data_IF_016880871413
#
_entry.id   IF_016880871413
#
_cell.length_a   1.000
_cell.length_b   1.000
_cell.length_c   1.000
_cell.angle_alpha   90.00
_cell.angle_beta   90.00
_cell.angle_gamma   90.00
#
_symmetry.space_group_name_H-M   'P 1'
#
loop_
_entity.id
_entity.type
_entity.pdbx_description
1 polymer ?
#
# COMPACT_ATOMS: atom_id res chain seq x y z
N UNK A 1 9.00 3.18 2.15
CA UNK A 1 9.46 2.20 2.04
C UNK A 1 7.71 1.46 1.88
N UNK A 2 6.89 1.33 3.28
CA UNK A 2 5.89 0.72 3.47
C UNK A 2 4.72 0.65 2.39
N UNK A 3 4.67 2.33 1.83
CA UNK A 3 3.48 2.87 0.87
C UNK A 3 4.02 2.14 -0.40
N UNK A 4 5.47 2.48 -0.78
CA UNK A 4 5.78 2.74 -2.09
C UNK A 4 5.40 0.46 -2.16
N UNK A 5 6.01 -0.26 -1.15
CA UNK A 5 5.76 -2.04 -1.74
C UNK A 5 4.47 -2.07 -1.56
N UNK A 6 3.40 -1.32 -0.78
CA UNK A 6 2.33 -1.60 -0.78
C UNK A 6 1.43 -1.36 -2.08
N UNK A 7 1.99 -0.23 -2.87
CA UNK A 7 1.90 0.17 -3.80
C UNK A 7 2.09 -0.55 -5.18
N UNK A 8 2.89 -1.47 -5.30
CA UNK A 8 3.41 -1.98 -6.03
C UNK A 8 2.77 -3.54 -6.15
N UNK A 9 2.37 -4.10 -5.08
CA UNK A 9 2.05 -5.85 -4.44
C UNK A 9 0.10 -5.50 -4.85
N UNK A 10 -0.42 -4.62 -4.44
CA UNK A 10 -1.41 -3.93 -4.69
C UNK A 10 -2.03 -3.67 -6.13
N UNK A 11 -0.72 -2.99 -6.98
CA UNK A 11 -0.97 -2.98 -8.53
C UNK A 11 -1.37 -4.13 -8.66
N UNK A 12 0.03 -5.13 -8.88
CA UNK A 12 0.46 -6.46 -8.96
C UNK A 12 -0.76 -7.10 -8.89
N UNK A 13 -1.15 -7.53 -7.58
CA UNK A 13 -2.10 -8.54 -7.42
C UNK A 13 -3.82 -7.97 -7.60
N UNK A 14 -4.15 -7.00 -7.50
CA UNK A 14 -5.42 -6.82 -7.74
C UNK A 14 -5.81 -5.24 -8.63
N UNK A 15 -4.89 -4.77 -8.94
CA UNK A 15 -5.09 -3.62 -9.92
C UNK A 15 -5.11 -3.67 -11.46
N UNK A 16 -4.06 -4.50 -11.83
CA UNK A 16 -3.44 -4.95 -13.18
C UNK A 16 -4.84 -5.50 -13.70
N UNK A 17 -5.50 -6.35 -13.25
CA UNK A 17 -7.27 -6.31 -13.77
C UNK A 17 -8.14 -5.90 -13.38
N UNK A 18 -7.66 -4.54 -13.79
CA UNK A 18 -8.91 -3.22 -14.03
C UNK A 18 -7.87 -2.43 -14.87
N UNK A 19 -6.85 -2.29 -15.32
CA UNK A 19 -6.22 -1.34 -15.48
C UNK A 19 -5.51 -1.80 -17.00
N UNK A 20 -5.68 -1.10 -17.65
CA UNK A 20 -4.63 -1.10 -18.97
C UNK A 20 -4.35 -0.15 -19.75
N UNK A 21 -2.92 0.01 -18.82
CA UNK A 21 -1.89 1.49 -19.50
C UNK A 21 -1.52 1.62 -20.71
N UNK A 22 -1.72 2.72 -20.91
CA UNK A 22 -0.86 2.67 -22.57
C UNK A 22 -0.42 4.22 -22.51
N UNK A 23 1.04 4.38 -22.98
CA UNK A 23 1.22 5.13 -23.54
C UNK A 23 1.82 5.91 -22.18
N UNK A 24 1.81 7.25 -22.23
CA UNK A 24 2.43 8.02 -20.76
C UNK A 24 2.37 7.24 -19.70
N UNK A 25 0.70 6.79 -19.07
CA UNK A 25 0.42 5.93 -18.37
C UNK A 25 1.20 4.90 -18.08
N UNK A 26 1.26 3.86 -19.05
CA UNK A 26 2.41 2.74 -18.78
C UNK A 26 3.68 2.94 -18.27
N UNK A 27 4.32 3.87 -19.03
CA UNK A 27 5.49 4.44 -18.19
C UNK A 27 5.65 4.64 -16.98
N UNK A 28 4.23 5.42 -16.35
CA UNK A 28 4.45 5.49 -15.09
C UNK A 28 4.38 4.86 -14.18
N UNK A 29 3.58 3.50 -14.64
CA UNK A 29 3.12 2.44 -14.52
C UNK A 29 4.40 1.11 -13.61
N UNK A 30 5.19 1.41 -15.01
CA UNK A 30 6.58 0.23 -14.89
C UNK A 30 7.17 1.46 -13.85
N UNK A 31 7.24 2.87 -13.64
CA UNK A 31 8.31 3.06 -12.60
C UNK A 31 7.80 2.78 -11.10
N UNK A 32 6.23 3.64 -11.64
CA UNK A 32 6.01 3.86 -9.63
C UNK A 32 5.25 2.43 -8.98
N UNK A 33 4.86 1.38 -9.91
CA UNK A 33 4.29 -0.07 -9.64
C UNK A 33 5.31 -1.36 -9.54
N UNK A 34 6.72 -0.95 -10.64
CA UNK A 34 7.30 -2.04 -10.56
C UNK A 34 9.18 -1.93 -10.31
N UNK A 35 9.64 -0.61 -11.25
CA UNK A 35 10.65 -0.13 -10.66
C UNK A 35 10.65 0.51 -9.05
N UNK A 36 10.17 1.28 -8.71
CA UNK A 36 10.46 1.95 -7.67
C UNK A 36 10.02 1.31 -6.13
N UNK A 37 9.06 0.37 -6.06
CA UNK A 37 9.09 -0.69 -4.87
C UNK A 37 9.81 -1.49 -4.80
N UNK A 38 10.14 -2.44 -6.19
CA UNK A 38 11.46 -3.34 -5.91
C UNK A 38 12.73 -2.89 -5.74
N UNK A 39 13.33 -1.65 -6.01
CA UNK A 39 14.41 -0.64 -5.73
C UNK A 39 14.39 0.15 -4.43
N UNK A 40 13.39 0.48 -3.95
CA UNK A 40 13.37 0.76 -2.90
C UNK A 40 13.82 -0.27 -1.92
N UNK A 41 13.43 -1.59 -1.80
CA UNK A 41 13.35 -2.47 -0.83
C UNK A 41 15.34 -3.13 -0.56
N UNK A 42 15.82 -3.21 -1.47
CA UNK A 42 17.73 -3.26 -1.39
C UNK A 42 18.13 -1.71 -1.00
N UNK A 43 17.66 -0.53 -1.34
CA UNK A 43 17.82 0.26 -1.04
C UNK A 43 17.83 0.80 0.55
N UNK A 44 16.61 0.61 0.84
CA UNK A 44 16.63 0.70 2.38
C UNK A 44 17.77 -0.72 2.75
N UNK A 45 17.56 -1.72 2.59
CA UNK A 45 18.63 -2.70 3.36
C UNK A 45 20.12 -2.39 3.22
N UNK A 46 20.68 -1.68 1.95
CA UNK A 46 21.68 -1.31 1.84
C UNK A 46 22.63 -0.52 2.80
N UNK A 47 21.11 1.15 2.43
CA UNK A 47 21.81 2.21 2.72
C UNK A 47 21.36 2.07 4.73
N UNK A 48 22.14 2.20 5.72
CA UNK A 48 21.83 2.45 7.12
C UNK A 48 21.26 4.29 7.04
N UNK A 49 21.08 4.68 8.51
CA UNK A 49 21.74 4.13 9.53
C UNK A 49 20.13 3.46 10.35
N UNK A 50 20.49 2.47 11.34
CA UNK A 50 19.42 1.73 11.63
C UNK A 50 19.12 1.98 13.69
N UNK A 51 18.07 2.06 13.73
CA UNK A 51 17.08 2.03 13.48
C UNK A 51 15.64 2.74 12.86
N UNK A 52 15.25 2.68 12.04
CA UNK A 52 14.63 3.62 11.61
C UNK A 52 13.20 3.61 11.70
N UNK A 53 12.17 2.62 12.32
CA UNK A 53 10.71 2.33 12.19
C UNK A 53 11.08 2.21 13.74
N UNK A 54 10.41 3.85 14.01
CA UNK A 54 9.62 3.86 15.53
C UNK A 54 8.29 3.68 15.59
N UNK A 55 7.43 3.91 16.98
CA UNK A 55 6.04 4.00 16.69
C UNK A 55 5.53 5.18 16.25
N UNK A 56 6.19 6.49 15.93
CA UNK A 56 5.18 7.36 15.13
C UNK A 56 5.52 7.12 14.02
N UNK A 57 6.57 6.44 13.29
CA UNK A 57 6.45 6.15 11.43
C UNK A 57 5.38 4.99 11.74
N UNK A 58 5.62 3.97 12.17
CA UNK A 58 3.97 2.76 12.44
C UNK A 58 2.33 3.86 12.64
N UNK A 59 2.56 4.75 13.11
CA UNK A 59 1.28 5.47 13.79
C UNK A 59 0.80 6.44 12.13
N UNK A 60 1.84 7.20 11.93
CA UNK A 60 1.84 7.43 10.44
C UNK A 60 1.45 6.89 9.39
N UNK A 61 1.96 5.88 9.35
CA UNK A 61 1.65 4.62 7.93
C UNK A 61 0.77 4.29 7.80
N UNK A 62 0.07 4.18 9.14
CA UNK A 62 -1.58 3.73 8.74
C UNK A 62 -2.57 4.90 9.17
N UNK A 63 -2.16 5.76 9.65
CA UNK A 63 -3.01 7.15 9.83
C UNK A 63 -3.46 7.44 8.29
N UNK A 64 -2.57 7.62 7.27
CA UNK A 64 -3.12 7.96 6.33
C UNK A 64 -3.64 7.41 5.30
N UNK A 65 -3.91 5.64 5.45
CA UNK A 65 -4.61 4.97 4.13
C UNK A 65 -5.45 4.58 4.91
N UNK A 66 -5.76 4.86 6.81
CA UNK A 66 -7.33 4.57 6.97
C UNK A 66 -8.03 5.77 6.97
N UNK A 67 -7.60 7.11 7.12
CA UNK A 67 -8.54 8.16 7.02
C UNK A 67 -8.52 8.04 5.20
N UNK A 68 -7.31 7.92 4.19
CA UNK A 68 -8.27 7.50 2.65
C UNK A 68 -9.23 6.61 2.69
N UNK A 69 -9.06 5.62 3.15
CA UNK A 69 -10.39 4.81 3.37
C UNK A 69 -11.67 5.13 3.70
N UNK A 70 -11.52 5.67 5.04
CA UNK A 70 -12.77 6.22 5.77
C UNK A 70 -13.35 7.46 4.89
N UNK A 71 -12.75 8.27 4.20
CA UNK A 71 -13.32 9.34 2.96
C UNK A 71 -13.52 8.68 1.92
N UNK A 72 -12.88 7.24 1.09
CA UNK A 72 -13.56 6.67 -0.06
C UNK A 72 -14.65 6.22 0.18
N UNK A 73 -15.05 5.55 1.20
CA UNK A 73 -16.31 5.38 1.39
C UNK A 73 -17.50 6.22 1.93
N UNK A 74 -17.24 7.25 2.68
CA UNK A 74 -17.98 8.12 2.99
C UNK A 74 -17.95 9.26 1.73
N UNK A 75 -17.67 9.41 0.91
CA UNK A 75 -17.82 10.28 -0.72
C UNK A 75 -18.90 9.18 -1.15
N UNK A 76 -18.18 7.44 -1.26
CA UNK A 76 -18.87 6.92 -1.97
C UNK A 76 -20.45 6.41 -1.58
N UNK A 77 -20.78 6.40 -0.32
CA UNK A 77 -21.71 6.39 -0.36
C UNK A 77 -22.82 7.61 -0.05
N UNK A 78 -22.16 9.07 -0.44
CA UNK A 78 -23.12 10.31 -0.99
C UNK A 78 -23.59 10.18 -2.43
N UNK A 79 -21.81 9.89 -3.06
CA UNK A 79 -21.67 10.08 -4.77
C UNK A 79 -21.76 9.16 -5.61
N UNK A 80 -22.35 8.04 -4.83
CA UNK A 80 -22.37 7.05 -5.53
C UNK A 80 -20.45 6.61 -6.63
N UNK A 81 -19.95 7.14 -6.44
CA UNK A 81 -18.74 7.16 -7.11
C UNK A 81 -17.65 6.77 -6.08
N UNK A 82 -16.64 5.65 -6.48
CA UNK A 82 -15.50 4.98 -5.83
C UNK A 82 -14.89 5.18 -6.88
N UNK A 83 -13.42 5.10 -6.25
CA UNK A 83 -11.97 5.13 -6.81
C UNK A 83 -11.58 3.96 -7.73
N UNK A 84 -11.87 2.84 -7.28
CA UNK A 84 -11.77 1.47 -7.74
C UNK A 84 -12.97 -0.12 -8.06
N UNK A 85 -13.05 0.03 -8.45
CA UNK A 85 -14.26 -1.57 -8.44
C UNK A 85 -14.37 -2.22 -7.66
N UNK A 86 -12.70 -2.66 -7.09
CA UNK A 86 -12.83 -3.53 -6.11
C UNK A 86 -13.33 -3.08 -4.54
N UNK A 87 -13.59 -2.08 -4.67
CA UNK A 87 -14.11 -1.03 -3.38
C UNK A 87 -15.43 -0.25 -3.74
N UNK A 88 -15.91 -1.01 -4.91
CA UNK A 88 -17.37 0.17 -5.12
C UNK A 88 -18.52 -1.09 -4.18
N UNK A 89 -19.09 -0.19 -3.57
CA UNK A 89 -20.08 -1.03 -2.95
C UNK A 89 -21.59 -1.59 -3.73
N UNK A 90 -21.71 -0.66 -4.76
CA UNK A 90 -22.83 -0.18 -5.85
C UNK A 90 -22.77 -1.40 -6.66
N UNK A 91 -21.41 -1.88 -6.98
CA UNK A 91 -20.82 -3.17 -7.85
C UNK A 91 -20.40 -4.86 -7.42
N UNK A 92 -20.03 -4.28 -6.17
CA UNK A 92 -19.48 -5.70 -5.51
C UNK A 92 -20.18 -6.03 -4.12
N UNK A 93 -21.10 -5.29 -3.49
CA UNK A 93 -21.70 -5.30 -2.52
C UNK A 93 -20.78 -5.04 -1.40
N UNK A 94 -21.38 -4.35 -0.23
CA UNK A 94 -20.64 -3.73 0.96
C UNK A 94 -19.35 -4.88 1.25
N UNK A 95 -19.99 -6.19 1.79
CA UNK A 95 -19.11 -7.02 2.27
C UNK A 95 -17.33 -7.48 1.38
N UNK A 96 -17.70 -7.79 0.13
CA UNK A 96 -16.59 -7.64 -0.81
C UNK A 96 -16.26 -6.43 -0.49
N UNK A 97 -16.38 -5.38 -1.14
CA UNK A 97 -15.42 -4.03 -0.59
C UNK A 97 -14.71 -3.98 0.89
N UNK A 98 -15.33 -4.18 2.19
CA UNK A 98 -15.26 -4.44 3.44
C UNK A 98 -13.94 -5.53 3.28
N UNK A 99 -14.02 -6.63 2.62
CA UNK A 99 -13.40 -7.62 2.94
C UNK A 99 -12.09 -7.51 1.54
N UNK A 100 -11.84 -6.77 0.86
CA UNK A 100 -11.00 -6.10 -0.08
C UNK A 100 -10.00 -5.41 0.53
N UNK A 101 -10.61 -4.71 1.69
CA UNK A 101 -9.68 -3.24 2.08
C UNK A 101 -9.36 -3.76 3.07
N UNK A 102 -9.77 -5.00 4.10
CA UNK A 102 -9.27 -5.51 5.10
C UNK A 102 -8.18 -6.12 5.11
N UNK A 103 -8.35 -7.00 3.51
CA UNK A 103 -7.06 -7.53 3.00
C UNK A 103 -5.59 -6.64 3.06
N UNK A 104 -5.38 -5.61 2.13
CA UNK A 104 -4.95 -4.62 2.05
C UNK A 104 -4.62 -4.24 3.04
N UNK A 105 -4.78 -3.59 4.46
CA UNK A 105 -4.41 -3.44 5.49
C UNK A 105 -4.11 -4.62 6.41
N UNK A 106 -4.47 -5.64 6.13
CA UNK A 106 -4.09 -6.88 7.01
C UNK A 106 -2.58 -7.03 6.55
N UNK A 107 -1.95 -7.22 4.76
CA UNK A 107 -1.29 -6.99 4.38
C UNK A 107 0.06 -6.02 4.63
N UNK A 108 -0.68 -4.51 5.01
CA UNK A 108 0.24 -3.43 5.38
C UNK A 108 0.59 -4.21 7.09
N UNK A 109 -0.35 -4.00 7.71
CA UNK A 109 0.25 -4.71 9.32
C UNK A 109 1.24 -5.59 9.07
N UNK A 110 1.27 -6.81 8.43
CA UNK A 110 2.38 -7.69 8.07
C UNK A 110 3.48 -7.17 7.50
N UNK A 111 3.62 -6.49 6.50
CA UNK A 111 4.61 -5.71 6.01
C UNK A 111 5.50 -5.03 7.03
N UNK A 112 4.71 -3.93 7.92
CA UNK A 112 5.03 -3.08 8.83
C UNK A 112 5.65 -3.96 9.68
N UNK A 113 5.69 -4.82 9.96
CA UNK A 113 5.89 -6.17 11.48
C UNK A 113 7.10 -6.72 10.73
N UNK A 114 7.21 -7.13 9.33
CA UNK A 114 8.21 -7.62 8.70
C UNK A 114 9.62 -6.45 9.05
N UNK A 115 8.99 -5.38 8.44
CA UNK A 115 9.66 -4.37 8.61
C UNK A 115 10.47 -3.93 10.11
N UNK A 116 9.98 -3.80 10.79
CA UNK A 116 10.40 -3.13 11.90
C UNK A 116 10.93 -4.13 12.69
N UNK A 117 10.52 -5.85 12.15
CA UNK A 117 11.47 -6.45 12.52
C UNK A 117 13.49 -6.78 12.19
N UNK A 118 13.19 -6.27 11.25
CA UNK A 118 14.50 -6.26 10.16
C UNK A 118 15.09 -5.31 10.48
N UNK A 119 14.92 -4.11 10.88
CA UNK A 119 14.96 -2.96 11.45
C UNK A 119 15.64 -3.23 12.98
N UNK A 120 15.09 -3.58 13.47
CA UNK A 120 15.94 -3.84 14.78
C UNK A 120 17.01 -5.23 14.73
N UNK A 121 16.43 -5.76 14.26
CA UNK A 121 17.53 -6.74 13.78
C UNK A 121 19.21 -6.10 13.33
N UNK A 122 18.86 -5.23 12.36
CA UNK A 122 19.94 -4.48 11.98
C UNK A 122 20.51 -3.62 12.51
N UNK A 123 19.70 -3.07 13.72
CA UNK A 123 20.21 -1.61 14.81
C UNK A 123 21.17 -2.77 15.96
N UNK A 124 21.06 -4.16 16.07
CA UNK A 124 21.78 -4.94 17.14
C UNK A 124 23.01 -5.24 16.64
N UNK A 125 23.58 -5.21 15.20
CA UNK A 125 24.31 -6.02 14.63
C UNK A 125 25.72 -4.75 14.29
N UNK A 126 25.01 -3.49 14.28
CA UNK A 126 26.38 -2.34 13.94
C UNK A 126 25.93 -1.64 15.74
#
# INVERSE_FOLDING_TARGET
LLGITITGLVFDLVLIHYVHPTGWQLVATIGLHYIAPWATLPGWLLFGPWPRVDRRTVARAMLWPAAWIAYTFVHGAVTHWYPYPFLDVDEVGAASAALATFGVLALAGVLLAVFAAIDRARARRG
#
